data_IF_099959553087
#
_entry.id   IF_099959553087
#
_cell.length_a   1.000
_cell.length_b   1.000
_cell.length_c   1.000
_cell.angle_alpha   90.00
_cell.angle_beta   90.00
_cell.angle_gamma   90.00
#
_symmetry.space_group_name_H-M   'P 1'
#
loop_
_entity.id
_entity.type
_entity.pdbx_description
1 polymer ?
#
# COMPACT_ATOMS: atom_id res chain seq x y z
N UNK A 1 -24.07 -5.58 -34.19
CA UNK A 1 -22.54 -6.23 -34.62
C UNK A 1 -21.35 -5.47 -33.78
N UNK A 2 -21.26 -6.30 -32.94
CA UNK A 2 -20.21 -5.17 -31.76
C UNK A 2 -18.93 -6.31 -32.38
N UNK A 3 -17.99 -5.24 -32.69
CA UNK A 3 -16.74 -5.66 -32.94
C UNK A 3 -15.55 -5.44 -31.70
N UNK A 4 -15.47 -7.18 -31.51
CA UNK A 4 -14.40 -7.11 -29.91
C UNK A 4 -12.81 -6.69 -30.68
N UNK A 5 -12.36 -5.91 -30.31
CA UNK A 5 -11.38 -5.33 -30.17
C UNK A 5 -10.24 -6.48 -29.53
N UNK A 6 -9.38 -7.27 -30.11
CA UNK A 6 -8.59 -8.43 -29.93
C UNK A 6 -8.04 -7.07 -29.07
N UNK A 7 -7.33 -7.77 -28.27
CA UNK A 7 -5.79 -6.69 -27.62
C UNK A 7 -4.45 -7.36 -28.83
N UNK A 8 -3.90 -6.17 -29.23
CA UNK A 8 -3.01 -6.12 -30.11
C UNK A 8 -1.80 -7.07 -29.62
N UNK A 9 -1.25 -8.59 -30.08
CA UNK A 9 0.07 -9.14 -29.49
C UNK A 9 0.72 -8.14 -29.00
N UNK A 10 1.49 -7.43 -28.12
CA UNK A 10 2.99 -6.95 -27.97
C UNK A 10 4.02 -7.29 -28.89
N UNK A 11 4.93 -7.02 -29.53
CA UNK A 11 6.03 -7.81 -30.30
C UNK A 11 7.03 -8.65 -28.79
N UNK A 12 7.73 -9.47 -29.34
CA UNK A 12 8.35 -10.17 -28.44
C UNK A 12 9.42 -9.33 -28.15
N UNK A 13 10.35 -8.54 -28.96
CA UNK A 13 11.10 -7.06 -27.91
C UNK A 13 10.72 -6.13 -27.54
N UNK A 14 9.09 -5.88 -27.83
CA UNK A 14 8.11 -5.09 -26.52
C UNK A 14 7.90 -5.77 -25.15
N UNK A 15 7.67 -7.21 -25.39
CA UNK A 15 7.40 -8.34 -24.05
C UNK A 15 8.77 -8.15 -23.66
N UNK A 16 10.04 -8.12 -23.72
CA UNK A 16 11.29 -8.05 -23.37
C UNK A 16 11.87 -6.99 -22.96
N UNK A 17 11.32 -5.85 -23.16
CA UNK A 17 11.61 -4.55 -22.92
C UNK A 17 11.07 -4.43 -21.19
N UNK A 18 9.95 -4.58 -21.14
CA UNK A 18 8.74 -4.67 -20.56
C UNK A 18 9.28 -5.28 -19.27
N UNK A 19 10.06 -6.79 -19.77
CA UNK A 19 10.26 -7.71 -18.41
C UNK A 19 11.36 -7.46 -17.40
N UNK A 20 12.54 -6.48 -19.23
CA UNK A 20 13.55 -5.60 -17.93
C UNK A 20 13.30 -4.54 -17.60
N UNK A 21 12.30 -3.86 -17.24
CA UNK A 21 12.16 -2.18 -16.83
C UNK A 21 11.20 -3.01 -15.95
N UNK A 22 10.48 -4.03 -15.29
CA UNK A 22 10.27 -5.03 -14.27
C UNK A 22 10.99 -5.02 -13.12
N UNK A 23 12.15 -5.99 -13.84
CA UNK A 23 13.14 -6.32 -13.12
C UNK A 23 13.80 -5.40 -12.22
N UNK A 24 14.42 -4.12 -13.17
CA UNK A 24 14.70 -3.06 -12.68
C UNK A 24 14.07 -2.14 -11.74
N UNK A 25 12.72 -2.30 -11.79
CA UNK A 25 12.15 -1.37 -10.56
C UNK A 25 11.50 -1.90 -9.69
N UNK A 26 11.58 -3.63 -9.78
CA UNK A 26 11.78 -4.39 -8.90
C UNK A 26 13.21 -4.39 -7.63
N UNK A 27 14.21 -4.55 -7.96
CA UNK A 27 15.20 -4.29 -7.79
C UNK A 27 15.37 -2.91 -7.19
N UNK A 28 15.25 -1.77 -7.71
CA UNK A 28 15.26 -0.15 -6.93
C UNK A 28 14.30 0.01 -5.97
N UNK A 29 12.84 -0.82 -5.86
CA UNK A 29 11.70 -0.95 -4.91
C UNK A 29 12.67 -1.85 -3.40
N UNK A 30 13.05 -2.73 -4.17
CA UNK A 30 13.75 -3.91 -2.67
C UNK A 30 14.65 -2.73 -2.30
N UNK A 31 15.91 -2.54 -2.52
CA UNK A 31 16.75 -1.44 -2.14
C UNK A 31 16.24 -0.50 -1.67
N UNK A 32 15.34 0.67 -2.31
CA UNK A 32 14.29 1.82 -1.25
C UNK A 32 14.15 1.36 -0.05
N UNK A 33 13.50 -0.11 0.09
CA UNK A 33 12.66 -0.89 1.49
C UNK A 33 14.12 -0.97 2.14
N UNK A 34 15.19 -1.50 1.79
CA UNK A 34 16.16 -2.13 2.77
C UNK A 34 16.94 -0.50 2.99
N UNK A 35 16.69 -0.27 2.36
CA UNK A 35 18.04 1.06 3.18
C UNK A 35 17.82 2.85 2.51
N UNK A 36 16.53 2.65 1.98
CA UNK A 36 16.11 4.25 1.15
C UNK A 36 16.89 4.76 -0.16
N UNK A 37 16.52 5.48 0.08
CA UNK A 37 17.38 6.53 -1.30
C UNK A 37 18.60 7.06 -1.23
N UNK A 38 18.47 7.89 -0.36
CA UNK A 38 19.88 7.84 -0.22
C UNK A 38 21.09 7.12 -0.13
N UNK A 39 20.71 5.89 0.32
CA UNK A 39 22.31 4.72 0.77
C UNK A 39 22.04 4.07 -1.05
N UNK A 40 21.03 4.01 -1.93
CA UNK A 40 21.05 3.22 -2.91
C UNK A 40 21.83 3.86 -3.69
N UNK A 41 22.48 2.97 -4.38
CA UNK A 41 23.61 3.27 -5.58
C UNK A 41 22.77 2.46 -6.76
N UNK A 42 23.50 3.24 -8.12
CA UNK A 42 22.95 2.71 -9.60
C UNK A 42 23.85 1.30 -9.46
N UNK A 43 24.91 1.43 -9.28
CA UNK A 43 25.16 0.42 -9.38
C UNK A 43 25.25 -0.84 -8.59
N UNK A 44 24.72 -0.88 -7.64
CA UNK A 44 24.23 -2.30 -7.10
C UNK A 44 22.54 -2.33 -7.57
N UNK A 45 22.02 -1.39 -8.14
CA UNK A 45 20.70 -1.76 -9.20
C UNK A 45 21.25 -2.76 -10.69
N UNK A 46 22.16 -2.06 -11.00
CA UNK A 46 23.03 -2.71 -12.31
C UNK A 46 23.68 -3.97 -12.58
N UNK A 47 24.32 -4.41 -10.99
CA UNK A 47 24.85 -5.57 -10.69
C UNK A 47 23.82 -7.04 -10.14
N UNK A 48 22.45 -6.17 -9.44
CA UNK A 48 21.33 -7.13 -9.44
C UNK A 48 20.92 -7.73 -10.54
N UNK A 49 20.08 -6.71 -11.23
CA UNK A 49 19.44 -6.81 -12.47
C UNK A 49 20.42 -7.57 -13.55
N UNK A 50 22.27 -7.81 -13.39
CA UNK A 50 22.88 -8.56 -14.05
C UNK A 50 23.20 -7.76 -15.79
N UNK A 51 22.57 -6.34 -15.57
CA UNK A 51 23.11 -5.23 -16.41
C UNK A 51 24.39 -4.64 -16.37
N UNK A 52 24.75 -3.59 -17.54
CA UNK A 52 25.85 -2.91 -17.17
C UNK A 52 25.26 -1.74 -16.61
N UNK A 53 26.00 -0.59 -15.73
CA UNK A 53 25.53 0.69 -15.60
C UNK A 53 25.18 1.39 -16.76
N UNK A 54 25.81 1.69 -17.56
CA UNK A 54 25.38 2.20 -19.22
C UNK A 54 23.96 2.06 -19.47
N UNK A 55 23.41 0.78 -19.57
CA UNK A 55 22.73 0.30 -20.23
C UNK A 55 21.23 0.71 -18.96
N UNK A 56 20.96 0.77 -17.71
CA UNK A 56 20.25 1.74 -17.08
C UNK A 56 20.22 2.96 -17.35
N UNK A 57 21.15 3.95 -17.86
CA UNK A 57 21.27 5.18 -18.28
C UNK A 57 20.50 5.79 -19.53
N UNK A 58 20.37 4.16 -20.32
CA UNK A 58 19.54 4.47 -21.71
C UNK A 58 18.01 4.55 -21.61
N UNK A 59 17.58 3.83 -20.39
CA UNK A 59 16.09 3.84 -20.13
C UNK A 59 15.40 5.05 -18.51
N UNK A 60 16.85 5.12 -17.92
CA UNK A 60 16.47 6.38 -16.82
C UNK A 60 18.16 7.43 -16.79
N UNK A 61 17.74 8.40 -16.98
CA UNK A 61 18.53 9.86 -16.66
C UNK A 61 19.46 10.01 -15.49
N UNK A 62 18.44 9.76 -14.95
CA UNK A 62 18.72 10.03 -13.05
C UNK A 62 18.59 8.95 -12.02
N UNK A 63 19.66 8.94 -11.21
CA UNK A 63 18.89 8.47 -9.87
C UNK A 63 17.40 8.19 -9.25
N UNK A 64 17.36 9.70 -9.70
CA UNK A 64 15.99 9.83 -9.20
C UNK A 64 14.59 9.57 -10.03
N UNK A 65 14.85 9.87 -11.24
CA UNK A 65 13.95 9.25 -12.27
C UNK A 65 14.04 7.89 -12.08
N UNK A 66 14.96 7.03 -11.97
CA UNK A 66 15.13 5.32 -11.44
C UNK A 66 14.06 5.04 -10.32
N UNK A 67 14.20 5.54 -9.48
CA UNK A 67 13.29 5.43 -7.74
C UNK A 67 12.11 6.59 -8.40
N UNK A 68 11.98 7.12 -9.08
CA UNK A 68 10.39 7.55 -8.83
C UNK A 68 9.75 6.53 -10.12
N UNK A 69 10.79 5.77 -11.46
CA UNK A 69 9.79 4.94 -11.96
C UNK A 69 9.38 3.61 -10.82
N UNK A 70 10.69 3.36 -10.00
CA UNK A 70 9.90 2.36 -8.90
C UNK A 70 8.90 2.91 -8.18
N UNK A 71 8.56 3.68 -7.89
CA UNK A 71 7.54 4.36 -6.72
C UNK A 71 6.61 4.64 -6.81
N UNK A 72 5.89 4.77 -8.68
CA UNK A 72 5.08 5.06 -9.87
C UNK A 72 4.27 3.48 -9.77
N UNK A 73 5.32 2.44 -10.22
CA UNK A 73 5.05 1.28 -10.06
C UNK A 73 4.32 0.64 -9.18
N UNK A 74 4.66 0.81 -7.54
CA UNK A 74 4.45 0.92 -6.11
C UNK A 74 3.00 1.24 -5.88
N UNK A 75 2.75 2.57 -6.72
CA UNK A 75 1.55 3.15 -6.42
C UNK A 75 0.38 2.57 -7.20
N UNK A 76 0.96 1.87 -8.57
CA UNK A 76 -0.17 1.50 -9.19
C UNK A 76 -1.03 0.11 -8.71
N UNK A 77 0.20 -0.66 -7.99
CA UNK A 77 0.02 -2.03 -7.96
C UNK A 77 -0.74 -1.81 -6.51
N UNK A 78 -0.76 -0.53 -5.86
CA UNK A 78 -1.71 -0.20 -4.67
C UNK A 78 -3.13 0.13 -5.21
N UNK A 79 -2.80 0.85 -6.70
CA UNK A 79 -4.00 1.20 -6.87
C UNK A 79 -4.60 0.12 -7.22
N UNK A 80 -4.64 -0.35 -7.97
CA UNK A 80 -4.99 -2.03 -8.72
C UNK A 80 -6.03 -2.94 -7.48
N UNK A 81 -4.79 -3.44 -6.77
CA UNK A 81 -5.42 -3.75 -5.07
C UNK A 81 -6.76 -3.39 -4.49
N UNK A 82 -6.78 -2.17 -4.51
CA UNK A 82 -7.74 -1.60 -4.23
C UNK A 82 -9.04 -1.13 -4.94
N UNK A 83 -8.73 -1.54 -6.33
CA UNK A 83 -9.77 -1.25 -7.36
C UNK A 83 -10.31 -3.08 -7.14
N UNK A 84 -9.47 -3.73 -7.12
CA UNK A 84 -10.06 -5.36 -7.11
C UNK A 84 -11.03 -5.74 -5.79
N UNK A 85 -10.12 -4.72 -4.74
CA UNK A 85 -11.24 -5.08 -3.27
C UNK A 85 -12.50 -4.27 -3.61
N UNK A 86 -12.42 -3.16 -4.35
CA UNK A 86 -14.12 -2.91 -4.71
C UNK A 86 -14.74 -3.28 -5.29
N UNK A 87 -14.17 -4.01 -6.40
CA UNK A 87 -14.95 -4.97 -7.44
C UNK A 87 -15.19 -6.33 -7.08
N UNK A 88 -14.47 -6.72 -6.03
CA UNK A 88 -15.11 -8.09 -5.35
C UNK A 88 -16.12 -8.08 -4.12
N UNK A 89 -16.06 -6.69 -3.60
CA UNK A 89 -17.42 -6.43 -2.70
C UNK A 89 -18.76 -6.25 -3.46
N UNK A 90 -18.62 -5.64 -4.62
CA UNK A 90 -19.88 -5.28 -5.39
C UNK A 90 -20.39 -6.56 -5.85
N UNK A 91 -19.41 -7.50 -6.45
CA UNK A 91 -20.22 -8.81 -6.26
C UNK A 91 -20.60 -9.71 -5.40
N UNK A 92 -20.21 -9.78 -4.14
CA UNK A 92 -20.83 -10.19 -2.50
C UNK A 92 -21.56 -9.38 -1.82
N UNK A 93 -22.42 -8.34 -2.50
CA UNK A 93 -23.54 -7.67 -1.86
C UNK A 93 -24.88 -8.59 -2.12
N UNK A 94 -24.63 -9.60 -2.72
CA UNK A 94 -26.06 -10.24 -3.20
C UNK A 94 -25.92 -11.83 -1.67
N UNK A 95 -24.49 -11.66 -1.07
CA UNK A 95 -24.21 -12.55 -0.33
C UNK A 95 -24.72 -12.27 1.16
N UNK A 96 -25.60 -12.58 1.74
CA UNK A 96 -26.09 -12.23 3.45
C UNK A 96 -25.24 -12.92 3.93
N UNK A 97 -24.57 -12.31 4.66
CA UNK A 97 -23.20 -13.25 5.77
C UNK A 97 -24.42 -13.06 6.70
N UNK A 98 -25.72 -13.84 7.35
CA UNK A 98 -26.00 -14.09 8.48
C UNK A 98 -25.58 -13.81 10.06
N UNK A 99 -25.58 -12.38 10.24
CA UNK A 99 -25.26 -12.32 12.02
C UNK A 99 -24.21 -11.35 12.48
N UNK A 100 -23.87 -11.20 11.88
CA UNK A 100 -22.95 -9.85 12.29
C UNK A 100 -22.62 -9.08 11.32
N UNK A 101 -22.83 -7.71 12.21
CA UNK A 101 -22.75 -6.08 11.32
C UNK A 101 -21.80 -5.71 11.34
N UNK A 102 -21.05 -6.59 9.75
CA UNK A 102 -19.62 -6.35 9.52
C UNK A 102 -20.10 -5.18 8.17
N UNK A 103 -19.13 -3.88 8.26
CA UNK A 103 -19.07 -3.08 7.76
C UNK A 103 -18.25 -3.37 6.44
N UNK A 104 -18.72 -3.45 5.24
CA UNK A 104 -17.68 -3.97 4.15
C UNK A 104 -16.83 -2.81 4.00
N UNK A 105 -17.05 -1.50 4.53
CA UNK A 105 -16.15 -0.57 3.79
C UNK A 105 -15.00 -0.80 4.74
N UNK A 106 -15.42 -0.91 6.48
CA UNK A 106 -13.87 -1.15 7.42
C UNK A 106 -13.09 -2.49 7.11
N UNK A 107 -14.04 -3.48 6.49
CA UNK A 107 -13.61 -4.67 5.87
C UNK A 107 -12.43 -4.25 4.57
N UNK A 108 -12.26 -3.78 3.96
CA UNK A 108 -11.49 -3.22 3.01
C UNK A 108 -10.74 -2.07 3.08
N UNK A 109 -10.65 -1.69 4.36
CA UNK A 109 -9.86 -0.65 5.14
C UNK A 109 -8.73 -1.25 5.57
N UNK A 110 -9.23 -3.04 6.68
CA UNK A 110 -8.87 -3.77 7.45
C UNK A 110 -7.65 -4.56 6.28
N UNK A 111 -8.02 -5.04 5.33
CA UNK A 111 -7.57 -5.40 4.31
C UNK A 111 -6.34 -4.65 3.56
N UNK A 112 -6.76 -3.69 3.20
CA UNK A 112 -5.60 -2.73 2.24
C UNK A 112 -4.67 -2.16 3.01
N UNK A 113 -4.65 -2.33 4.72
CA UNK A 113 -3.47 -2.71 5.30
C UNK A 113 -3.00 -3.23 5.89
N UNK A 114 -3.10 -5.10 5.97
CA UNK A 114 -2.99 -6.06 6.32
C UNK A 114 -1.92 -6.34 5.33
N UNK A 115 -2.63 -6.04 3.81
CA UNK A 115 -1.80 -5.56 2.46
C UNK A 115 -0.97 -5.39 2.59
N UNK A 116 -0.75 -4.10 3.11
CA UNK A 116 1.06 -2.92 2.93
C UNK A 116 1.60 -3.60 4.46
N UNK A 117 1.54 -4.18 5.35
CA UNK A 117 2.03 -4.81 6.60
C UNK A 117 2.33 -5.98 5.68
N UNK A 118 2.16 -6.28 4.85
CA UNK A 118 2.62 -7.75 4.13
C UNK A 118 3.58 -7.60 3.44
N UNK A 119 3.87 -6.71 2.84
CA UNK A 119 4.46 -5.97 1.69
C UNK A 119 5.88 -5.61 2.22
N UNK A 120 5.43 -4.22 3.81
CA UNK A 120 6.14 -3.71 3.95
C UNK A 120 7.01 -5.31 4.79
N UNK A 121 7.03 -6.48 5.48
CA UNK A 121 7.59 -7.16 5.67
C UNK A 121 8.11 -7.77 5.32
N UNK A 122 7.48 -8.09 3.62
CA UNK A 122 8.55 -8.69 2.68
C UNK A 122 9.57 -7.57 1.75
N UNK A 123 9.65 -7.19 2.55
CA UNK A 123 10.50 -5.95 1.74
C UNK A 123 10.26 -5.91 0.29
N UNK A 124 9.17 -5.46 0.21
CA UNK A 124 8.30 -5.11 -1.55
C UNK A 124 7.79 -3.54 -1.17
N UNK A 125 7.59 -3.06 0.39
CA UNK A 125 7.62 -1.56 0.21
C UNK A 125 8.43 -0.51 0.53
N UNK A 126 8.33 0.43 -0.62
CA UNK A 126 9.31 1.11 -0.47
C UNK A 126 9.43 2.41 0.31
N UNK A 127 10.26 2.52 1.17
CA UNK A 127 10.22 3.92 2.38
C UNK A 127 9.83 4.85 1.32
N UNK A 128 9.33 6.26 2.31
CA UNK A 128 8.87 7.59 1.94
C UNK A 128 10.41 7.91 2.03
N UNK A 129 10.34 9.63 0.99
CA UNK A 129 11.74 9.85 0.95
C UNK A 129 11.67 10.77 2.31
N UNK A 130 12.93 11.02 2.78
CA UNK A 130 12.82 12.07 3.62
C UNK A 130 12.71 13.95 3.05
N UNK A 131 12.09 14.70 4.06
CA UNK A 131 11.85 16.02 3.60
C UNK A 131 12.60 16.47 2.95
N UNK A 132 13.84 16.46 2.75
CA UNK A 132 15.39 16.75 1.80
C UNK A 132 15.70 15.90 0.46
N UNK A 133 15.33 15.42 0.52
CA UNK A 133 15.53 14.23 -0.64
C UNK A 133 15.46 14.79 -1.92
N UNK A 134 15.88 15.18 -2.71
CA UNK A 134 16.00 15.27 -4.13
C UNK A 134 14.47 14.29 -4.87
N UNK A 135 14.58 13.05 -4.70
CA UNK A 135 13.46 12.09 -4.85
C UNK A 135 12.24 13.10 -4.36
N UNK A 136 11.80 13.47 -3.23
CA UNK A 136 10.50 13.64 -2.98
C UNK A 136 10.25 14.81 -3.91
N UNK A 137 11.24 15.80 -4.46
CA UNK A 137 10.64 16.58 -5.34
C UNK A 137 10.50 16.24 -7.48
N UNK A 138 11.27 14.92 -7.18
CA UNK A 138 11.12 14.18 -8.51
C UNK A 138 9.52 13.25 -8.72
N UNK A 139 8.95 12.86 -7.25
CA UNK A 139 7.68 12.14 -7.21
C UNK A 139 6.90 13.34 -7.16
N UNK A 140 7.21 14.66 -6.54
CA UNK A 140 5.95 15.85 -7.00
C UNK A 140 5.66 16.11 -8.13
N UNK A 141 6.81 16.34 -9.01
CA UNK A 141 6.72 16.76 -10.31
C UNK A 141 6.13 15.32 -11.60
N UNK A 142 5.85 14.64 -10.75
CA UNK A 142 5.52 13.22 -11.48
C UNK A 142 4.09 13.22 -11.71
N UNK A 143 3.48 13.31 -12.99
CA UNK A 143 1.74 13.41 -13.09
C UNK A 143 1.39 11.86 -12.47
N UNK A 144 2.45 10.93 -12.92
CA UNK A 144 1.92 9.55 -13.21
C UNK A 144 1.92 8.73 -11.39
N UNK A 145 2.94 9.68 -10.64
CA UNK A 145 2.92 9.23 -9.11
C UNK A 145 1.78 9.95 -8.43
N UNK A 146 1.50 10.95 -8.80
CA UNK A 146 0.34 12.38 -8.27
C UNK A 146 -0.55 11.65 -8.49
N UNK A 147 -1.37 11.41 -9.88
CA UNK A 147 -2.26 10.60 -10.27
C UNK A 147 -3.00 9.69 -9.25
N UNK A 148 -1.73 8.66 -9.14
CA UNK A 148 -2.22 7.52 -8.41
C UNK A 148 -2.10 7.53 -7.49
N UNK A 149 -1.59 8.70 -6.66
CA UNK A 149 -2.03 8.95 -5.05
C UNK A 149 -2.92 9.27 -5.15
N UNK A 150 -3.12 10.36 -5.90
CA UNK A 150 -4.79 10.76 -5.44
C UNK A 150 -6.00 9.47 -5.61
N UNK A 151 -5.77 8.61 -6.84
CA UNK A 151 -6.53 7.76 -7.02
C UNK A 151 -7.06 6.48 -5.62
N UNK A 152 -5.50 6.56 -5.60
CA UNK A 152 -5.68 5.50 -4.24
C UNK A 152 -6.28 6.06 -3.01
N UNK A 153 -6.17 7.74 -2.74
CA UNK A 153 -6.53 8.38 -1.09
C UNK A 153 -8.05 9.09 -1.65
N UNK A 154 -8.78 8.66 -3.13
CA UNK A 154 -10.08 8.73 -3.08
C UNK A 154 -10.68 7.70 -2.55
N UNK A 155 -10.24 6.45 -3.04
CA UNK A 155 -10.91 4.99 -3.01
C UNK A 155 -11.24 5.00 -1.16
N UNK A 156 -9.55 4.80 -0.54
CA UNK A 156 -9.81 4.91 0.86
C UNK A 156 -10.28 6.13 1.20
N UNK A 157 -10.69 6.89 1.00
CA UNK A 157 -11.05 8.38 1.43
C UNK A 157 -12.64 7.85 2.15
N UNK A 158 -13.33 7.33 0.76
CA UNK A 158 -14.71 6.89 0.51
C UNK A 158 -15.14 5.72 1.51
N UNK A 159 -13.90 4.46 1.52
CA UNK A 159 -14.77 3.76 2.78
C UNK A 159 -14.22 4.24 4.34
N UNK A 160 -13.41 4.66 4.35
CA UNK A 160 -13.53 5.79 5.61
C UNK A 160 -14.84 6.21 6.11
N UNK A 161 -15.00 7.83 5.09
CA UNK A 161 -16.51 8.20 5.34
C UNK A 161 -17.14 7.42 5.73
N UNK A 162 -17.55 6.26 4.59
CA UNK A 162 -18.82 5.11 4.81
C UNK A 162 -18.62 4.55 6.07
N UNK A 163 -17.98 3.82 6.70
CA UNK A 163 -17.44 3.42 7.81
C UNK A 163 -17.65 4.11 9.08
N UNK A 164 -16.96 5.56 8.61
CA UNK A 164 -17.52 6.73 9.51
C UNK A 164 -19.17 6.85 9.80
N UNK A 165 -20.24 6.57 8.41
CA UNK A 165 -21.60 6.92 8.73
C UNK A 165 -22.22 5.49 9.10
N UNK A 166 -21.79 4.26 9.31
CA UNK A 166 -22.24 3.26 9.78
C UNK A 166 -21.59 3.01 11.26
N UNK A 167 -20.74 3.64 11.84
CA UNK A 167 -20.28 4.21 12.94
C UNK A 167 -19.02 2.91 13.55
N UNK A 168 -18.67 2.20 12.47
CA UNK A 168 -17.05 1.66 12.89
C UNK A 168 -16.19 2.06 13.12
N UNK A 169 -15.83 3.40 12.31
CA UNK A 169 -14.97 4.56 12.39
C UNK A 169 -15.38 5.60 13.44
N UNK A 170 -14.41 6.46 14.57
CA UNK A 170 -14.73 7.41 14.93
C UNK A 170 -15.20 8.97 13.87
N UNK A 171 -16.48 8.98 14.40
CA UNK A 171 -17.27 10.01 13.36
C UNK A 171 -16.48 11.04 13.92
N UNK A 172 -15.94 11.23 14.70
CA UNK A 172 -15.47 12.96 15.42
C UNK A 172 -13.91 13.26 15.21
N UNK A 173 -13.23 12.21 14.39
CA UNK A 173 -12.39 12.25 13.67
C UNK A 173 -12.17 12.57 12.30
N UNK A 174 -11.44 13.90 11.87
CA UNK A 174 -11.96 13.75 9.87
C UNK A 174 -11.43 13.00 9.17
N UNK A 175 -11.71 12.70 8.69
CA UNK A 175 -11.59 11.82 7.45
C UNK A 175 -9.98 11.43 6.97
N UNK A 176 -9.41 12.70 6.87
CA UNK A 176 -8.20 13.07 6.64
C UNK A 176 -7.00 12.33 7.52
N UNK A 177 -7.09 12.89 8.54
CA UNK A 177 -6.53 12.27 10.22
C UNK A 177 -6.80 10.54 10.26
N UNK A 178 -7.62 10.13 9.59
CA UNK A 178 -7.77 8.42 9.46
C UNK A 178 -6.89 8.02 8.14
N UNK A 179 -7.11 9.00 7.11
CA UNK A 179 -6.37 8.24 5.96
C UNK A 179 -4.76 8.15 5.85
N UNK A 180 -4.48 9.76 7.09
CA UNK A 180 -3.01 9.60 7.00
C UNK A 180 -2.77 8.35 8.06
N UNK A 181 -3.13 8.12 8.90
CA UNK A 181 -2.95 6.61 10.09
C UNK A 181 -2.67 5.49 9.01
N UNK A 182 -3.51 5.19 8.28
CA UNK A 182 -3.56 4.28 7.36
C UNK A 182 -2.18 4.27 6.50
N UNK A 183 -1.84 5.92 5.83
CA UNK A 183 -0.61 5.38 5.43
C UNK A 183 0.29 5.13 5.96
N UNK A 184 0.71 5.94 7.35
CA UNK A 184 2.02 5.11 8.33
C UNK A 184 2.05 4.14 8.29
N UNK A 185 1.17 3.10 8.11
CA UNK A 185 1.21 2.17 8.26
C UNK A 185 2.28 1.03 7.31
N UNK A 186 2.43 2.30 6.18
CA UNK A 186 3.54 1.61 5.11
C UNK A 186 5.20 2.51 5.22
N UNK A 187 5.19 3.14 6.69
CA UNK A 187 6.15 3.42 7.07
C UNK A 187 6.49 2.96 8.49
N UNK A 188 5.67 2.29 9.03
CA UNK A 188 5.24 1.97 10.36
C UNK A 188 7.27 1.45 10.89
N UNK A 189 7.67 2.06 11.61
CA UNK A 189 9.17 1.38 12.37
C UNK A 189 8.52 0.74 13.49
N UNK A 190 7.38 0.80 14.29
CA UNK A 190 7.06 -0.48 15.06
C UNK A 190 7.47 -1.94 14.52
N UNK A 191 6.99 -1.97 13.35
CA UNK A 191 7.25 -3.24 12.42
C UNK A 191 8.27 -3.44 12.38
N UNK A 192 9.35 -2.97 12.10
CA UNK A 192 10.94 -2.78 11.46
C UNK A 192 11.37 -3.94 13.28
N UNK A 193 11.20 -2.93 14.77
CA UNK A 193 11.42 -3.15 15.54
C UNK A 193 10.66 -4.31 16.21
N UNK A 194 9.75 -4.69 16.06
CA UNK A 194 9.29 -6.15 16.49
C UNK A 194 10.10 -7.27 15.26
N UNK A 195 10.59 -6.95 14.23
CA UNK A 195 10.59 -7.99 13.28
C UNK A 195 12.15 -8.33 13.97
N UNK A 196 13.20 -7.02 14.74
CA UNK A 196 14.36 -7.12 14.36
C UNK A 196 14.54 -8.18 16.12
N UNK A 197 13.28 -8.13 16.98
CA UNK A 197 13.06 -8.96 18.08
C UNK A 197 13.63 -10.11 17.59
N UNK A 198 13.27 -10.77 16.63
CA UNK A 198 13.17 -12.36 16.12
C UNK A 198 12.08 -12.89 16.69
N UNK A 199 11.26 -12.18 18.14
CA UNK A 199 10.42 -12.70 19.19
C UNK A 199 8.93 -13.20 18.42
N UNK A 200 8.57 -12.79 17.35
CA UNK A 200 7.55 -12.87 16.56
C UNK A 200 7.38 -13.33 14.92
N UNK A 201 6.51 -14.11 14.25
CA UNK A 201 6.25 -14.40 13.40
C UNK A 201 5.68 -12.68 12.41
N UNK A 202 5.68 -12.73 11.51
CA UNK A 202 5.51 -11.63 10.50
C UNK A 202 3.89 -11.73 10.56
N UNK A 203 3.11 -13.52 10.46
CA UNK A 203 1.55 -12.65 10.98
C UNK A 203 1.35 -12.50 12.43
N UNK A 204 2.09 -12.50 13.38
CA UNK A 204 1.84 -11.74 14.91
C UNK A 204 2.06 -11.03 14.57
N UNK A 205 2.92 -10.07 14.02
CA UNK A 205 3.29 -8.34 14.03
C UNK A 205 1.96 -7.45 13.26
N UNK A 206 1.74 -8.65 12.30
CA UNK A 206 0.36 -7.33 10.96
C UNK A 206 -0.54 -7.86 12.28
N UNK A 207 -0.84 -8.97 12.95
CA UNK A 207 -1.83 -8.84 14.19
C UNK A 207 -2.03 -7.67 15.58
N UNK A 208 -0.39 -7.59 16.06
CA UNK A 208 -0.12 -6.67 17.14
C UNK A 208 -0.55 -5.11 16.09
N UNK A 209 -0.40 -4.93 14.51
CA UNK A 209 0.08 -3.75 14.29
C UNK A 209 -1.27 -3.16 13.77
N UNK A 210 -2.40 -4.69 13.40
CA UNK A 210 -3.68 -4.64 13.15
C UNK A 210 -4.51 -4.03 14.26
N UNK A 211 -4.32 -4.45 15.53
CA UNK A 211 -5.00 -4.67 17.06
C UNK A 211 -4.82 -2.91 17.10
N UNK A 212 -3.41 -2.60 17.55
CA UNK A 212 -3.23 -1.55 17.76
C UNK A 212 -3.73 0.12 16.56
N UNK A 213 -3.99 -0.38 15.55
CA UNK A 213 -4.59 0.63 14.01
C UNK A 213 -6.13 0.67 14.69
N UNK A 214 -6.52 -0.25 14.74
CA UNK A 214 -8.37 -0.66 14.65
C UNK A 214 -8.86 -0.80 15.43
N UNK A 215 -8.24 -1.05 16.49
CA UNK A 215 -8.96 -1.46 17.85
C UNK A 215 -8.08 -0.53 19.24
N UNK A 216 -7.33 0.28 19.00
CA UNK A 216 -6.39 1.16 20.09
C UNK A 216 -6.07 0.44 20.87
N UNK A 217 -5.27 1.35 22.13
CA UNK A 217 -4.32 0.48 23.31
C UNK A 217 -4.94 0.52 24.17
N UNK A 218 -6.03 1.22 24.49
CA UNK A 218 -7.41 0.48 25.59
C UNK A 218 -8.15 -0.80 25.46
N UNK A 219 -8.16 -1.01 26.68
CA UNK A 219 -9.29 -2.22 26.58
C UNK A 219 -10.20 -1.38 27.14
N UNK A 220 -11.36 -1.70 25.90
CA UNK A 220 -12.81 -1.33 26.10
C UNK A 220 -12.70 -1.94 27.29
N UNK A 221 -13.64 -1.79 28.09
CA UNK A 221 -14.50 -2.31 29.20
C UNK A 221 -16.07 -2.59 28.79
N UNK A 222 -16.27 -3.68 28.57
CA UNK A 222 -17.54 -4.05 27.94
C UNK A 222 -18.45 -3.41 29.02
N UNK A 223 -19.50 -2.67 28.39
CA UNK A 223 -20.81 -2.20 29.32
C UNK A 223 -21.32 -3.10 29.44
N UNK A 224 -21.30 -4.04 30.86
CA UNK A 224 -21.81 -4.96 31.35
C UNK A 224 -23.55 -4.37 31.26
N UNK A 225 -24.33 -5.49 31.08
CA UNK A 225 -25.28 -4.54 30.61
C UNK A 225 -25.90 -4.73 32.24
N UNK A 226 -26.29 -3.25 32.89
CA UNK A 226 -26.96 -2.72 34.32
C UNK A 226 -28.45 -3.81 33.77
N UNK A 227 -28.75 -4.90 34.46
CA UNK A 227 -29.69 -5.68 34.89
C UNK A 227 -30.81 -4.59 35.93
N UNK A 228 -31.14 -3.34 35.47
CA UNK A 228 -32.49 -3.60 35.96
C UNK A 228 -33.51 -4.33 36.54
N UNK A 229 -33.22 -5.03 37.73
CA UNK A 229 -34.37 -5.27 38.47
C UNK A 229 -34.96 -4.54 39.71
N UNK A 230 -35.56 -4.09 39.04
CA UNK A 230 -37.14 -3.63 39.71
C UNK A 230 -37.61 -4.23 40.67
N UNK A 231 -37.48 -4.15 41.85
CA UNK A 231 -38.55 -4.22 42.85
C UNK A 231 -39.52 -3.14 43.09
#
# INVERSE_FOLDING_TARGET
MSATLEPLKKSFKAQMLEARELAITASVNRLLSEKGFDAMTVDEVAAEVGIAKASLYKHFNSKEELACAAMVQAIQKAQAYLEDLNAQSAANTEAEVEGELTSVALHKLKASTRWTLQLKLAGQMPTLPSHNSSLRASLMASRPYMDGLMRVSDLLGAWIVQAQKEGFINAALPPITVLYTLYARACDPVVEFLKMSELHSNEEIIEMVMTTCFDGLMVRKNESKLDHHTH
#
